data_IF_117136599768
#
_entry.id   IF_117136599768
#
_cell.length_a   1.000
_cell.length_b   1.000
_cell.length_c   1.000
_cell.angle_alpha   90.00
_cell.angle_beta   90.00
_cell.angle_gamma   90.00
#
_symmetry.space_group_name_H-M   'P 1'
#
loop_
_entity.id
_entity.type
_entity.pdbx_description
1 polymer ?
#
# COMPACT_ATOMS: atom_id res chain seq x y z
N UNK A 1 17.45 6.36 0.66
CA UNK A 1 15.66 6.63 0.33
C UNK A 1 15.37 5.04 0.67
N UNK A 2 14.26 4.80 1.21
CA UNK A 2 14.15 3.32 0.96
C UNK A 2 13.59 2.69 -0.42
N UNK A 3 13.64 1.40 -0.40
CA UNK A 3 13.15 0.80 -1.73
C UNK A 3 11.51 0.63 -1.64
N UNK A 4 10.64 1.08 -2.64
CA UNK A 4 8.96 1.38 -2.54
C UNK A 4 8.47 -0.03 -2.25
N UNK A 5 7.47 -0.15 -1.51
CA UNK A 5 6.41 -1.72 -1.25
C UNK A 5 5.27 -1.37 -0.80
N UNK A 6 4.89 -2.45 -1.28
CA UNK A 6 3.48 -2.96 -0.87
C UNK A 6 3.70 -3.69 0.38
N UNK A 7 2.50 -3.05 1.17
CA UNK A 7 2.63 -3.49 2.91
C UNK A 7 0.55 -3.89 2.99
N UNK A 8 0.21 -4.05 4.35
CA UNK A 8 -0.99 -4.24 4.89
C UNK A 8 -1.03 -2.73 5.51
N UNK A 9 -1.91 -2.53 5.57
CA UNK A 9 -2.24 -1.13 6.76
C UNK A 9 -3.66 -2.09 7.86
N UNK A 10 -3.63 -2.53 9.10
CA UNK A 10 -4.07 -3.04 9.67
C UNK A 10 -5.90 -2.31 9.87
N UNK A 11 -7.17 -2.93 9.45
CA UNK A 11 -8.11 -2.76 9.94
C UNK A 11 -7.99 -2.11 11.33
N UNK A 12 -8.75 -0.94 11.31
CA UNK A 12 -8.95 0.17 11.95
C UNK A 12 -7.89 1.36 12.90
N UNK A 13 -6.59 0.74 12.06
CA UNK A 13 -5.65 1.62 12.71
C UNK A 13 -5.74 3.06 12.00
N UNK A 14 -5.15 3.98 12.13
CA UNK A 14 -4.89 5.56 11.68
C UNK A 14 -4.60 5.38 10.49
N UNK A 15 -4.95 6.68 9.83
CA UNK A 15 -4.35 6.71 8.31
C UNK A 15 -4.38 8.56 8.15
N UNK A 16 -3.19 9.24 8.67
CA UNK A 16 -3.45 10.28 8.71
C UNK A 16 -2.96 11.33 7.85
N UNK A 17 -4.01 11.55 6.82
CA UNK A 17 -3.31 12.52 6.04
C UNK A 17 -4.38 14.16 6.12
N UNK A 18 -3.65 15.06 5.32
CA UNK A 18 -3.60 16.58 5.02
C UNK A 18 -5.23 17.17 5.51
N UNK A 19 -6.65 15.71 5.30
CA UNK A 19 -7.80 16.09 5.46
C UNK A 19 -8.19 15.33 6.87
N UNK A 20 -7.42 14.82 7.44
CA UNK A 20 -7.81 14.42 9.38
C UNK A 20 -7.02 12.87 8.83
N UNK A 21 -7.80 12.27 10.01
CA UNK A 21 -7.96 10.41 10.19
C UNK A 21 -8.42 9.97 8.83
N UNK A 22 -8.22 8.92 7.87
CA UNK A 22 -9.25 8.62 6.86
C UNK A 22 -8.64 7.05 6.93
N UNK A 23 -8.37 6.76 8.30
CA UNK A 23 -8.38 5.33 8.55
C UNK A 23 -9.85 4.75 8.13
N UNK A 24 -9.45 3.01 7.79
CA UNK A 24 -10.74 2.24 7.67
C UNK A 24 -10.92 1.08 8.32
N UNK A 25 -12.02 0.62 8.49
CA UNK A 25 -11.92 -0.55 9.39
C UNK A 25 -11.49 -2.16 9.30
N UNK A 26 -11.45 -1.78 7.21
CA UNK A 26 -10.88 -2.92 6.86
C UNK A 26 -9.49 -3.19 6.45
N UNK A 27 -8.74 -4.30 6.60
CA UNK A 27 -7.75 -4.06 5.92
C UNK A 27 -7.01 -3.68 4.83
N UNK A 28 -5.99 -2.28 4.13
CA UNK A 28 -5.95 -1.92 3.19
C UNK A 28 -4.58 -2.02 2.41
N UNK A 29 -4.91 -2.00 1.51
CA UNK A 29 -3.17 -2.52 0.37
C UNK A 29 -2.96 -1.08 0.61
N UNK A 30 -1.54 -0.66 0.86
CA UNK A 30 -1.03 0.95 0.66
C UNK A 30 0.49 0.41 -0.16
N UNK A 31 1.05 1.68 -0.69
CA UNK A 31 2.13 1.65 -1.09
C UNK A 31 3.09 2.50 -1.02
N UNK A 32 4.18 2.55 0.26
CA UNK A 32 5.19 3.18 0.82
C UNK A 32 6.31 3.31 0.05
N UNK A 33 6.33 4.90 0.07
CA UNK A 33 7.64 5.19 -0.72
C UNK A 33 9.18 6.38 0.05
N UNK A 34 8.55 6.03 1.28
CA UNK A 34 9.36 6.81 2.06
C UNK A 34 8.76 6.73 3.77
N UNK A 35 10.18 6.50 4.60
CA UNK A 35 9.83 6.24 6.03
C UNK A 35 10.21 7.39 7.18
N UNK A 36 9.81 7.83 8.43
CA UNK A 36 10.43 8.55 9.51
C UNK A 36 11.13 7.28 9.94
N UNK A 37 11.37 7.26 11.32
CA UNK A 37 11.87 6.15 12.36
C UNK A 37 10.63 5.16 12.85
N UNK A 38 9.27 5.98 12.70
CA UNK A 38 8.46 5.01 13.81
C UNK A 38 6.82 5.09 12.31
N UNK A 39 7.24 5.62 11.51
CA UNK A 39 6.32 5.69 10.44
C UNK A 39 6.37 5.48 8.91
N UNK A 40 5.68 4.87 8.07
CA UNK A 40 6.06 4.67 6.81
C UNK A 40 5.01 5.73 5.94
N UNK A 41 5.16 6.63 5.00
CA UNK A 41 4.60 7.58 4.11
C UNK A 41 4.19 7.14 2.80
N UNK A 42 3.41 7.08 2.63
CA UNK A 42 2.88 6.24 0.86
C UNK A 42 1.34 6.93 0.76
N UNK A 43 0.95 5.73 -0.25
CA UNK A 43 -0.70 6.13 -0.74
C UNK A 43 -1.45 4.67 -0.58
N UNK A 44 -2.45 5.06 -0.63
CA UNK A 44 -3.86 4.20 -0.74
C UNK A 44 -3.91 3.58 -2.11
N UNK A 45 -3.50 2.23 -2.07
CA UNK A 45 -3.57 1.55 -3.56
C UNK A 45 -5.05 1.75 -4.09
N UNK A 46 -6.36 0.85 -3.34
CA UNK A 46 -7.56 1.04 -3.49
C UNK A 46 -8.18 2.54 -3.10
N UNK A 47 -9.68 2.34 -3.81
CA UNK A 47 -10.45 3.55 -3.68
C UNK A 47 -9.59 4.77 -4.14
N UNK A 48 -10.22 6.02 -3.31
CA UNK A 48 -10.01 7.31 -3.82
C UNK A 48 -7.84 7.80 -3.95
N UNK A 49 -7.61 6.82 -3.98
CA UNK A 49 -6.14 6.68 -4.22
C UNK A 49 -5.20 7.96 -3.31
N UNK A 50 -5.86 8.27 -1.71
CA UNK A 50 -4.92 9.50 -1.07
C UNK A 50 -3.21 9.04 -1.11
N UNK A 51 -2.53 10.51 -1.18
CA UNK A 51 -1.23 10.28 -1.42
C UNK A 51 -0.58 10.67 0.27
N UNK A 52 0.53 10.86 0.36
CA UNK A 52 1.42 11.62 1.47
C UNK A 52 0.57 11.10 2.69
N UNK A 53 0.49 9.63 2.59
CA UNK A 53 -0.93 9.40 4.47
C UNK A 53 0.59 8.69 5.14
N UNK A 54 0.33 9.53 6.43
CA UNK A 54 1.11 8.66 7.10
C UNK A 54 0.71 7.51 8.17
N UNK A 55 1.29 6.15 8.03
CA UNK A 55 0.88 5.18 8.55
C UNK A 55 2.32 4.42 9.85
N UNK A 56 1.58 4.42 11.01
CA UNK A 56 2.48 3.94 12.25
C UNK A 56 2.75 2.34 11.75
N UNK A 57 4.17 2.21 11.53
CA UNK A 57 5.35 0.68 11.04
C UNK A 57 4.04 -0.27 12.14
N UNK A 58 4.38 -0.05 13.80
CA UNK A 58 3.60 -0.79 14.22
C UNK A 58 2.00 -1.53 13.89
N UNK A 59 1.52 -0.62 12.62
CA UNK A 59 0.05 -1.00 12.53
C UNK A 59 -0.44 -1.65 11.09
N UNK A 60 1.31 -1.94 10.39
CA UNK A 60 1.50 -2.33 9.40
C UNK A 60 1.99 -3.60 9.31
N UNK A 61 1.95 -4.41 8.28
CA UNK A 61 2.21 -5.57 8.17
C UNK A 61 2.64 -6.07 7.09
N UNK A 62 3.71 -7.44 6.63
CA UNK A 62 3.98 -7.66 5.06
C UNK A 62 2.87 -8.15 4.37
N UNK A 63 2.49 -8.60 3.46
CA UNK A 63 1.69 -9.59 2.53
C UNK A 63 1.83 -10.46 2.60
N UNK A 64 0.96 -11.58 3.17
CA UNK A 64 1.00 -12.60 2.56
C UNK A 64 1.11 -13.58 1.32
N UNK A 65 1.81 -14.47 1.21
CA UNK A 65 2.36 -15.29 0.13
C UNK A 65 0.60 -15.32 -0.63
N UNK A 66 -0.82 -15.50 0.04
CA UNK A 66 -1.72 -15.73 -1.31
C UNK A 66 -2.05 -13.71 -1.38
N UNK A 67 -2.20 -13.04 -0.99
CA UNK A 67 -1.94 -11.40 -1.08
C UNK A 67 -1.39 -11.18 -2.26
N UNK A 68 0.07 -11.71 -2.26
CA UNK A 68 1.48 -11.45 -3.33
C UNK A 68 0.86 -12.20 -4.47
N UNK A 69 0.44 -13.27 -4.74
CA UNK A 69 -0.25 -14.28 -5.25
C UNK A 69 -1.16 -13.42 -6.14
N UNK A 70 -2.60 -13.05 -5.28
CA UNK A 70 -3.60 -12.40 -5.66
C UNK A 70 -3.45 -11.17 -6.96
N UNK A 71 -2.10 -10.33 -5.84
CA UNK A 71 -1.69 -9.31 -6.61
C UNK A 71 -0.79 -9.31 -8.15
N UNK A 72 -0.10 -10.17 -8.01
CA UNK A 72 0.34 -10.94 -9.08
C UNK A 72 -0.34 -11.09 -10.37
N UNK A 73 -1.59 -11.84 -10.08
CA UNK A 73 -2.72 -12.30 -10.59
C UNK A 73 -4.12 -10.81 -11.14
N UNK A 74 -3.43 -9.60 -10.72
CA UNK A 74 -4.08 -8.98 -10.49
C UNK A 74 -4.04 -7.91 -12.02
N UNK A 75 -4.81 -7.44 -12.37
CA UNK A 75 -4.81 -6.05 -13.67
C UNK A 75 -6.16 -4.87 -12.86
N UNK A 76 -5.28 -4.18 -13.32
CA UNK A 76 -6.55 -2.68 -13.02
C UNK A 76 -6.38 -1.81 -14.12
N UNK A 77 -7.50 -0.78 -14.61
CA UNK A 77 -8.06 -0.26 -16.15
C UNK A 77 -7.54 1.10 -15.38
N UNK A 78 -7.14 2.24 -16.05
CA UNK A 78 -6.86 3.27 -15.81
C UNK A 78 -6.68 3.82 -17.25
N UNK A 79 -7.62 4.98 -17.31
CA UNK A 79 -7.93 5.49 -18.90
C UNK A 79 -7.74 5.00 -19.90
N UNK A 80 -8.50 3.91 -20.04
CA UNK A 80 -8.63 2.54 -20.95
C UNK A 80 -7.60 1.64 -21.42
N UNK A 81 -6.23 1.97 -20.42
CA UNK A 81 -4.95 1.18 -20.23
C UNK A 81 -4.81 0.57 -18.86
N UNK A 82 -4.50 -0.93 -19.42
CA UNK A 82 -4.37 -2.21 -18.23
C UNK A 82 -2.84 -2.38 -18.11
N UNK A 83 -3.35 -2.16 -16.50
CA UNK A 83 -2.20 -2.18 -15.77
C UNK A 83 -2.20 -3.46 -14.97
N UNK A 84 -0.56 -3.89 -14.96
CA UNK A 84 -0.48 -5.59 -14.12
C UNK A 84 0.21 -4.87 -12.82
N UNK A 85 -0.02 -5.23 -11.75
CA UNK A 85 0.68 -5.08 -10.78
C UNK A 85 1.86 -6.53 -10.44
N UNK A 86 2.74 -6.28 -10.42
CA UNK A 86 4.02 -7.60 -10.14
C UNK A 86 4.51 -6.57 -9.07
N UNK A 87 5.01 -7.90 -7.92
CA UNK A 87 5.52 -7.92 -6.71
C UNK A 87 6.54 -8.87 -6.64
N UNK A 88 7.73 -8.93 -6.02
CA UNK A 88 8.49 -10.21 -5.41
C UNK A 88 7.72 -10.96 -4.53
N UNK A 89 8.60 -11.52 -3.77
CA UNK A 89 8.10 -12.64 -2.28
C UNK A 89 8.11 -11.65 -1.43
N UNK A 90 8.76 -10.43 -1.03
CA UNK A 90 8.67 -9.30 -0.20
C UNK A 90 7.98 -8.21 -0.43
N UNK A 91 6.80 -8.40 -1.85
CA UNK A 91 5.93 -7.09 -1.78
C UNK A 91 6.66 -5.97 -2.15
N UNK A 92 7.96 -6.05 -3.11
CA UNK A 92 8.85 -5.11 -3.52
C UNK A 92 8.06 -5.00 -5.21
N UNK A 93 7.91 -3.90 -5.83
CA UNK A 93 7.40 -3.97 -7.09
C UNK A 93 8.41 -4.29 -7.76
N UNK A 94 7.72 -4.90 -8.77
CA UNK A 94 9.06 -5.22 -10.39
C UNK A 94 8.33 -4.69 -11.52
N UNK A 95 9.75 -4.14 -12.25
CA UNK A 95 9.61 -3.71 -13.65
C UNK A 95 9.38 -4.27 -14.39
N UNK A 96 8.22 -4.16 -15.06
CA UNK A 96 7.83 -4.52 -16.70
C UNK A 96 9.20 -4.58 -17.62
#
# INVERSE_FOLDING_TARGET
MMKPRYLILKGGSPAIHKLGDIGRDEDDLIFVKSETEDHFIGNFVEGFGFADVEYRKSDCRPLTPGEIEKLNNSAFQLGGVRYKMRVDSEGYPQKN
#
